data_IF_900064240240
#
_entry.id   IF_900064240240
#
_cell.length_a   1.000
_cell.length_b   1.000
_cell.length_c   1.000
_cell.angle_alpha   90.00
_cell.angle_beta   90.00
_cell.angle_gamma   90.00
#
_symmetry.space_group_name_H-M   'P 1'
#
loop_
_entity.id
_entity.type
_entity.pdbx_description
1 polymer ?
#
# COMPACT_ATOMS: atom_id res chain seq x y z
N UNK A 1 -2.94 28.82 10.19
CA UNK A 1 -4.04 27.46 10.72
C UNK A 1 -3.21 26.11 11.03
N UNK A 2 -2.51 25.48 11.58
CA UNK A 2 -1.96 24.31 11.71
C UNK A 2 -2.53 23.51 10.31
N UNK A 3 -1.43 22.77 10.12
CA UNK A 3 -1.68 22.34 8.81
C UNK A 3 -2.43 20.86 9.12
N UNK A 4 -3.45 20.37 8.37
CA UNK A 4 -4.08 19.23 8.78
C UNK A 4 -3.97 18.13 6.99
N UNK A 5 -4.30 17.19 7.21
CA UNK A 5 -4.43 16.16 5.52
C UNK A 5 -5.99 16.52 6.01
N UNK A 6 -6.52 16.64 4.19
CA UNK A 6 -7.77 16.46 3.97
C UNK A 6 -8.28 15.14 4.01
N UNK A 7 -9.57 15.10 4.84
CA UNK A 7 -10.47 14.04 4.88
C UNK A 7 -11.46 14.20 3.72
N UNK A 8 -12.01 13.26 2.97
CA UNK A 8 -12.38 12.66 2.25
C UNK A 8 -14.22 11.66 2.98
N UNK A 9 -15.09 11.73 2.30
CA UNK A 9 -16.18 10.98 3.30
C UNK A 9 -16.00 9.53 2.39
N UNK A 10 -16.67 8.65 2.69
CA UNK A 10 -16.80 7.35 1.99
C UNK A 10 -17.54 7.19 0.61
N UNK A 11 -18.22 8.28 0.18
CA UNK A 11 -18.98 8.61 -0.96
C UNK A 11 -18.00 9.56 -2.15
N UNK A 12 -16.80 9.61 -2.09
CA UNK A 12 -16.17 10.44 -2.48
C UNK A 12 -15.87 10.10 -3.66
N UNK A 13 -15.13 10.75 -4.80
CA UNK A 13 -15.16 9.68 -6.00
C UNK A 13 -13.19 9.63 -6.25
N UNK A 14 -13.58 8.36 -7.34
CA UNK A 14 -11.46 8.36 -7.43
C UNK A 14 -10.92 9.41 -7.82
N UNK A 15 -10.96 10.42 -8.82
CA UNK A 15 -10.87 11.80 -9.15
C UNK A 15 -10.70 12.74 -7.79
N UNK A 16 -11.44 12.84 -7.04
CA UNK A 16 -11.51 13.68 -5.80
C UNK A 16 -9.93 13.21 -5.07
N UNK A 17 -10.19 11.78 -4.72
CA UNK A 17 -9.09 11.18 -3.84
C UNK A 17 -7.79 11.37 -4.46
N UNK A 18 -7.19 11.07 -5.72
CA UNK A 18 -6.60 11.30 -6.69
C UNK A 18 -6.11 12.82 -6.85
N UNK A 19 -6.93 13.85 -6.80
CA UNK A 19 -6.54 14.77 -7.05
C UNK A 19 -5.49 15.24 -5.55
N UNK A 20 -6.31 15.02 -4.26
CA UNK A 20 -5.93 15.33 -3.38
C UNK A 20 -4.77 14.68 -2.90
N UNK A 21 -4.44 13.45 -3.23
CA UNK A 21 -2.96 12.80 -3.41
C UNK A 21 -2.12 13.77 -4.10
N UNK A 22 -2.25 13.81 -5.27
CA UNK A 22 -1.39 14.66 -6.49
C UNK A 22 -1.06 16.17 -5.49
N UNK A 23 -2.43 17.03 -5.03
CA UNK A 23 -1.88 18.06 -4.26
C UNK A 23 -0.65 17.86 -3.02
N UNK A 24 -1.63 17.08 -2.16
CA UNK A 24 -0.65 17.55 -0.78
C UNK A 24 0.23 16.06 -0.08
N UNK A 25 -0.05 14.73 -1.52
CA UNK A 25 0.95 13.81 -1.28
C UNK A 25 0.04 12.40 -0.78
N UNK A 26 -0.71 12.96 0.27
CA UNK A 26 -1.69 12.19 1.04
C UNK A 26 -3.09 12.80 0.89
N UNK A 27 -4.59 11.61 1.30
CA UNK A 27 -5.72 12.59 2.32
C UNK A 27 -6.18 11.19 2.63
N UNK A 28 -7.50 11.47 3.95
CA UNK A 28 -7.87 10.25 4.65
C UNK A 28 -9.32 10.29 3.95
N UNK A 29 -9.86 8.88 3.51
CA UNK A 29 -11.12 8.48 3.33
C UNK A 29 -11.63 7.70 4.38
N UNK A 30 -12.79 8.69 5.50
CA UNK A 30 -13.41 7.96 6.09
C UNK A 30 -14.05 7.22 6.65
N UNK A 31 -14.27 5.75 7.18
CA UNK A 31 -15.15 4.87 7.25
C UNK A 31 -15.71 3.92 6.13
N UNK A 32 -14.65 3.93 5.55
CA UNK A 32 -14.67 3.34 3.86
C UNK A 32 -15.08 1.94 4.11
N UNK A 33 -13.99 1.55 4.63
CA UNK A 33 -14.24 0.11 5.28
C UNK A 33 -15.43 -0.85 6.20
N UNK A 34 -15.91 -1.26 5.34
CA UNK A 34 -17.68 -1.37 6.34
C UNK A 34 -17.07 -2.53 7.59
N UNK A 35 -17.91 -2.19 8.75
CA UNK A 35 -17.30 -2.71 10.02
C UNK A 35 -16.97 -4.44 9.95
N UNK A 36 -18.14 -5.02 9.01
CA UNK A 36 -18.05 -6.52 9.79
C UNK A 36 -16.75 -6.95 8.65
N UNK A 37 -16.43 -6.29 7.41
CA UNK A 37 -14.91 -6.49 6.59
C UNK A 37 -13.83 -6.53 7.71
N UNK A 38 -13.69 -5.61 8.57
CA UNK A 38 -12.76 -4.83 9.22
C UNK A 38 -12.77 -6.12 10.27
N UNK A 39 -14.03 -6.53 11.04
CA UNK A 39 -13.95 -7.54 11.69
C UNK A 39 -13.39 -8.99 11.50
N UNK A 40 -13.53 -9.61 10.28
CA UNK A 40 -13.20 -10.74 9.54
C UNK A 40 -11.67 -10.75 9.16
N UNK A 41 -11.34 -9.65 9.47
CA UNK A 41 -9.96 -9.21 8.69
C UNK A 41 -8.86 -9.16 10.17
N UNK A 42 -9.59 -8.78 11.35
CA UNK A 42 -8.73 -9.10 12.59
C UNK A 42 -8.88 -10.26 12.95
N UNK A 43 -9.66 -11.14 13.02
CA UNK A 43 -9.91 -12.82 13.48
C UNK A 43 -9.05 -13.61 12.54
N UNK A 44 -8.56 -13.26 10.89
CA UNK A 44 -8.55 -14.06 10.16
C UNK A 44 -6.79 -13.63 10.47
N UNK A 45 -6.29 -12.86 10.80
CA UNK A 45 -5.26 -12.17 11.24
C UNK A 45 -4.16 -12.53 11.85
N UNK A 46 -4.83 -12.58 13.75
CA UNK A 46 -4.90 -12.48 15.00
C UNK A 46 -3.78 -14.15 15.03
N UNK A 47 -3.98 -15.32 14.08
CA UNK A 47 -2.72 -16.14 14.28
C UNK A 47 -1.92 -15.66 13.97
N UNK A 48 -1.77 -15.34 12.62
CA UNK A 48 -0.18 -15.09 11.99
C UNK A 48 0.09 -13.57 12.37
N UNK A 49 -0.31 -12.65 13.44
CA UNK A 49 0.63 -11.72 13.77
C UNK A 49 0.89 -12.21 15.27
N UNK A 50 -0.02 -13.21 16.04
CA UNK A 50 0.78 -13.69 17.40
C UNK A 50 2.10 -14.80 17.12
N UNK A 51 2.31 -14.84 15.37
CA UNK A 51 3.74 -15.47 15.67
C UNK A 51 4.63 -14.87 14.48
N UNK A 52 4.06 -13.98 14.16
CA UNK A 52 5.37 -12.54 13.87
C UNK A 52 6.04 -11.83 14.76
N UNK A 53 7.80 -12.11 14.83
CA UNK A 53 8.42 -11.78 15.46
C UNK A 53 8.45 -10.54 15.41
N UNK A 54 8.89 -9.43 16.40
CA UNK A 54 9.23 -8.48 16.43
C UNK A 54 10.51 -7.56 15.19
N UNK A 55 10.25 -6.60 14.75
CA UNK A 55 11.20 -6.35 14.19
C UNK A 55 12.88 -5.81 14.48
N UNK A 56 14.11 -6.30 13.63
CA UNK A 56 15.52 -5.93 13.99
C UNK A 56 15.72 -5.09 14.44
N UNK A 57 15.36 -4.18 13.64
CA UNK A 57 16.39 -2.58 13.77
C UNK A 57 14.74 -1.05 13.62
N UNK A 58 16.07 0.26 13.65
CA UNK A 58 14.87 1.08 14.37
C UNK A 58 13.69 1.56 13.26
N UNK A 59 14.10 0.82 12.00
CA UNK A 59 13.33 1.47 10.55
C UNK A 59 11.40 0.19 10.81
N UNK A 60 11.86 -1.16 11.36
CA UNK A 60 11.31 -1.79 11.24
C UNK A 60 10.56 -2.22 12.41
N UNK A 61 11.00 -1.59 13.53
CA UNK A 61 10.10 -1.11 14.49
C UNK A 61 10.50 -2.58 15.69
N UNK A 62 11.13 -2.38 16.89
CA UNK A 62 11.84 -3.28 18.35
C UNK A 62 10.16 -3.80 18.64
N UNK A 63 9.13 -3.10 18.79
CA UNK A 63 7.89 -3.38 19.48
C UNK A 63 6.72 -3.06 18.15
N UNK A 64 7.62 -3.58 16.79
CA UNK A 64 6.32 -3.90 15.97
C UNK A 64 6.26 -4.74 15.33
N UNK A 65 5.41 -5.46 14.68
CA UNK A 65 5.24 -6.50 13.85
C UNK A 65 4.76 -6.12 12.53
N UNK A 66 5.12 -6.99 11.75
CA UNK A 66 5.30 -6.82 10.28
C UNK A 66 4.73 -8.15 9.86
N UNK A 67 3.57 -8.08 9.28
CA UNK A 67 3.18 -9.67 8.79
C UNK A 67 2.71 -9.22 7.80
N UNK A 68 3.71 -9.85 6.67
CA UNK A 68 3.17 -10.45 4.87
C UNK A 68 2.42 -11.36 4.97
N UNK A 69 2.56 -12.03 3.18
CA UNK A 69 1.31 -12.64 2.63
C UNK A 69 0.43 -12.74 3.22
N UNK A 70 -0.34 -11.52 2.81
CA UNK A 70 -1.43 -10.97 3.37
C UNK A 70 -2.46 -11.56 2.66
N UNK A 71 -2.23 -11.98 1.20
CA UNK A 71 -3.85 -12.20 -0.17
C UNK A 71 -3.29 -13.75 0.12
N UNK A 72 -2.91 -14.83 0.80
CA UNK A 72 -2.23 -15.84 1.09
C UNK A 72 -3.77 -16.26 2.47
N UNK A 73 -2.86 -15.75 3.41
CA UNK A 73 -3.00 -15.48 4.73
C UNK A 73 -4.58 -14.96 5.16
N UNK A 74 -5.05 -14.50 4.83
CA UNK A 74 -6.26 -13.53 5.30
C UNK A 74 -7.28 -13.50 4.45
N UNK A 75 -7.61 -14.11 3.73
CA UNK A 75 -8.78 -13.46 2.68
C UNK A 75 -9.94 -12.55 2.55
N UNK A 76 -10.19 -11.87 3.64
CA UNK A 76 -10.77 -10.95 3.62
C UNK A 76 -10.19 -9.58 3.49
N UNK A 77 -9.29 -9.62 3.54
CA UNK A 77 -8.28 -8.36 2.93
C UNK A 77 -8.18 -8.23 1.10
N UNK A 78 -8.56 -9.25 1.00
CA UNK A 78 -8.70 -9.03 -0.89
C UNK A 78 -9.93 -8.45 -1.15
N UNK A 79 -11.05 -7.91 -0.32
CA UNK A 79 -11.73 -6.89 -0.42
C UNK A 79 -12.00 -5.65 0.11
N UNK A 80 -10.94 -5.28 0.70
CA UNK A 80 -9.67 -3.76 0.62
C UNK A 80 -8.72 -3.76 -0.19
N UNK A 81 -8.46 -4.50 -0.68
CA UNK A 81 -7.07 -4.37 -1.76
C UNK A 81 -7.63 -4.38 -2.81
N UNK A 82 -8.79 -4.95 -3.50
CA UNK A 82 -9.68 -4.01 -4.62
C UNK A 82 -10.77 -3.50 -4.05
N UNK A 83 -10.52 -2.26 -3.36
CA UNK A 83 -11.51 -1.80 -3.25
C UNK A 83 -11.71 -0.65 -4.73
N UNK A 84 -13.05 -0.19 -4.77
CA UNK A 84 -13.01 0.54 -6.41
C UNK A 84 -12.61 1.91 -6.14
N UNK A 85 -12.77 2.33 -5.07
CA UNK A 85 -12.16 3.86 -4.75
C UNK A 85 -11.03 3.64 -4.88
N UNK A 86 -10.18 2.92 -4.01
CA UNK A 86 -8.76 2.94 -3.81
C UNK A 86 -8.34 3.00 -5.83
N UNK A 87 -8.73 1.78 -6.18
CA UNK A 87 -8.20 1.04 -7.50
C UNK A 87 -8.57 2.51 -8.22
N UNK A 88 -9.25 3.13 -8.93
CA UNK A 88 -9.65 4.40 -9.21
C UNK A 88 -9.36 5.56 -9.13
N UNK A 89 -8.95 5.24 -7.68
CA UNK A 89 -7.51 6.46 -7.52
C UNK A 89 -6.07 6.32 -7.56
N UNK A 90 -6.06 4.94 -7.89
CA UNK A 90 -4.73 4.46 -8.30
C UNK A 90 -4.43 4.51 -9.39
N UNK A 91 -5.45 4.12 -10.43
CA UNK A 91 -5.36 4.07 -11.83
C UNK A 91 -4.89 5.86 -12.12
N UNK A 92 -5.61 6.83 -11.06
CA UNK A 92 -5.72 7.90 -11.77
C UNK A 92 -4.13 8.77 -11.44
N UNK A 93 -3.80 8.16 -10.48
CA UNK A 93 -2.89 8.82 -9.59
C UNK A 93 -1.19 7.90 -10.86
N UNK A 94 -1.64 6.80 -11.18
CA UNK A 94 -0.38 6.02 -11.64
C UNK A 94 -0.77 6.13 -13.18
N UNK A 95 -1.19 6.80 -13.44
CA UNK A 95 -1.86 7.11 -15.26
C UNK A 95 -0.40 6.84 -16.04
N UNK A 96 -0.70 7.02 -17.27
CA UNK A 96 0.41 6.42 -18.49
C UNK A 96 1.40 5.15 -18.27
N UNK A 97 0.53 4.30 -17.38
CA UNK A 97 1.83 2.97 -17.30
C UNK A 97 0.55 2.20 -17.73
N UNK A 98 1.07 1.38 -18.45
CA UNK A 98 0.02 -0.29 -19.34
C UNK A 98 -1.10 -0.31 -18.49
N UNK A 99 -0.64 -1.03 -17.13
CA UNK A 99 -1.14 -1.37 -15.86
C UNK A 99 -0.65 -0.89 -14.62
N UNK A 100 -0.77 -1.55 -13.22
CA UNK A 100 -0.48 -1.44 -12.08
C UNK A 100 -0.89 -2.53 -11.41
N UNK A 101 0.09 -3.11 -10.22
CA UNK A 101 0.08 -4.52 -9.40
C UNK A 101 0.08 -3.95 -7.95
N UNK A 102 0.05 -5.16 -7.32
CA UNK A 102 0.17 -5.03 -5.67
C UNK A 102 1.65 -4.67 -5.65
N UNK A 103 1.87 -4.00 -4.54
CA UNK A 103 3.53 -3.86 -4.69
C UNK A 103 3.60 -4.46 -3.40
N UNK A 104 3.14 -4.38 -2.24
CA UNK A 104 3.17 -4.81 -0.90
C UNK A 104 1.86 -5.33 -0.34
N UNK A 105 1.87 -6.28 0.39
CA UNK A 105 0.50 -6.40 1.49
C UNK A 105 1.21 -6.52 2.81
N UNK A 106 0.91 -5.64 3.84
CA UNK A 106 1.57 -6.36 5.09
C UNK A 106 0.26 -5.65 6.07
N UNK A 107 0.36 -6.15 7.12
CA UNK A 107 -0.18 -6.29 8.60
C UNK A 107 1.01 -5.16 9.73
N UNK A 108 0.46 -4.12 9.60
CA UNK A 108 1.90 -3.23 11.39
C UNK A 108 0.91 -3.03 12.23
N UNK A 109 1.42 -4.14 12.88
CA UNK A 109 1.04 -3.94 14.77
C UNK A 109 2.33 -3.12 15.60
N UNK A 110 1.73 -2.27 16.05
CA UNK A 110 2.74 -0.66 16.27
C UNK A 110 2.45 -0.89 18.15
N UNK A 111 3.49 -1.89 18.84
CA UNK A 111 2.98 -2.23 20.31
C UNK A 111 3.27 -0.63 20.97
N UNK A 112 2.80 -0.52 22.73
CA UNK A 112 3.23 0.37 23.30
C UNK A 112 4.74 0.53 23.66
N UNK A 113 5.02 1.75 23.48
CA UNK A 113 6.53 2.21 23.59
C UNK A 113 7.32 2.24 22.51
N UNK A 114 6.74 1.90 20.91
CA UNK A 114 7.68 1.94 20.28
C UNK A 114 7.85 3.55 19.16
N UNK A 115 9.18 3.68 19.41
CA UNK A 115 9.56 5.22 19.01
C UNK A 115 9.26 5.20 17.14
N UNK A 116 8.83 6.85 17.04
CA UNK A 116 8.59 6.98 15.55
C UNK A 116 9.49 6.29 14.80
N UNK A 117 8.90 6.16 13.62
CA UNK A 117 9.56 5.66 12.27
C UNK A 117 10.41 6.82 11.86
N UNK A 118 12.17 6.37 11.16
CA UNK A 118 12.40 7.86 10.46
C UNK A 118 11.58 8.80 9.31
N UNK A 119 11.75 9.54 9.12
CA UNK A 119 10.87 10.18 8.37
C UNK A 119 11.38 10.06 6.62
N UNK A 120 11.01 9.16 5.92
CA UNK A 120 10.85 8.68 4.42
C UNK A 120 10.05 8.49 3.29
N UNK A 121 10.22 8.02 2.44
CA UNK A 121 9.68 8.27 0.74
C UNK A 121 9.80 6.41 1.00
N UNK A 122 8.44 6.25 0.94
CA UNK A 122 8.22 4.26 0.22
C UNK A 122 9.02 4.19 -1.10
N UNK A 123 9.30 5.20 -2.08
CA UNK A 123 9.85 5.08 -3.35
C UNK A 123 11.08 4.72 -3.22
N UNK A 124 11.95 5.12 -2.27
CA UNK A 124 13.20 5.05 -1.68
C UNK A 124 13.39 3.39 -1.76
N UNK A 125 12.70 2.49 -1.99
CA UNK A 125 12.56 1.12 -2.28
C UNK A 125 13.36 0.72 -3.53
N UNK A 126 12.77 1.71 -4.67
CA UNK A 126 13.52 1.55 -5.53
C UNK A 126 14.94 2.19 -5.94
N UNK A 127 15.89 1.64 -4.96
CA UNK A 127 17.41 2.09 -4.94
C UNK A 127 17.49 3.46 -5.06
N UNK A 128 17.11 4.84 -4.28
CA UNK A 128 16.21 5.90 -3.77
C UNK A 128 16.80 6.53 -5.47
N UNK A 129 16.50 5.50 -6.72
CA UNK A 129 16.45 6.12 -7.95
C UNK A 129 15.09 7.60 -8.12
N UNK A 130 16.27 8.56 -8.62
CA UNK A 130 15.25 10.09 -8.57
C UNK A 130 14.26 10.29 -9.49
N UNK A 131 13.43 9.69 -9.17
CA UNK A 131 12.16 9.81 -10.02
C UNK A 131 11.78 11.65 -10.32
N UNK A 132 11.17 11.60 -11.67
CA UNK A 132 11.10 13.15 -11.86
C UNK A 132 9.75 13.74 -10.79
N UNK A 133 9.74 14.87 -10.73
CA UNK A 133 9.05 15.53 -9.69
C UNK A 133 7.40 15.07 -10.55
N UNK A 134 6.07 15.23 -9.89
CA UNK A 134 4.85 14.75 -10.47
C UNK A 134 4.81 13.32 -11.39
N UNK A 135 6.00 12.21 -11.40
CA UNK A 135 5.85 11.19 -11.94
C UNK A 135 5.77 9.94 -10.42
N UNK A 136 4.03 9.90 -10.00
CA UNK A 136 3.94 8.75 -9.09
C UNK A 136 4.50 7.59 -9.82
N UNK A 137 5.23 6.44 -8.98
CA UNK A 137 5.47 5.07 -9.04
C UNK A 137 5.00 4.39 -8.32
N UNK A 138 3.72 4.54 -7.15
CA UNK A 138 3.31 3.78 -6.59
C UNK A 138 2.58 4.76 -5.57
N UNK A 139 1.47 4.07 -5.61
CA UNK A 139 -0.28 4.34 -4.65
C UNK A 139 -0.07 3.59 -3.26
N UNK A 140 0.30 4.40 -1.79
CA UNK A 140 0.06 3.09 -1.17
C UNK A 140 -1.19 3.65 -0.06
N UNK A 141 -1.96 2.34 0.80
CA UNK A 141 -2.80 2.80 1.41
C UNK A 141 -2.54 2.28 2.85
N UNK A 142 -2.96 2.64 3.81
CA UNK A 142 -2.61 2.18 5.47
C UNK A 142 -4.54 2.53 5.40
N UNK A 143 -5.33 1.11 6.11
CA UNK A 143 -6.60 1.05 6.56
C UNK A 143 -6.11 1.10 7.82
N UNK A 144 -7.01 1.58 8.52
CA UNK A 144 -7.13 1.36 10.34
C UNK A 144 -7.94 0.00 10.43
N UNK A 145 -7.14 -0.74 11.17
CA UNK A 145 -8.48 -2.43 11.56
C UNK A 145 -8.33 -1.63 13.39
N UNK A 146 -7.58 -0.61 13.95
CA UNK A 146 -7.74 0.31 15.19
C UNK A 146 -8.04 1.44 15.16
N UNK A 147 -8.09 2.40 15.76
CA UNK A 147 -8.23 4.28 15.34
C UNK A 147 -6.82 4.53 15.52
N UNK A 148 -6.14 5.31 15.08
CA UNK A 148 -5.29 5.61 14.51
C UNK A 148 -5.25 7.37 15.01
N UNK A 149 -4.63 7.34 16.19
CA UNK A 149 -4.49 9.18 17.25
C UNK A 149 -3.19 9.36 17.18
N UNK A 150 -2.92 10.53 17.32
CA UNK A 150 -1.65 11.25 17.83
C UNK A 150 -0.37 10.48 19.10
N UNK A 151 -1.59 9.98 19.94
CA UNK A 151 -1.53 9.16 21.57
C UNK A 151 -0.50 7.61 20.46
N UNK A 152 -1.21 6.91 20.29
CA UNK A 152 -0.97 5.57 19.80
C UNK A 152 -0.10 5.41 18.50
N UNK A 153 0.24 6.87 17.74
CA UNK A 153 1.42 6.89 16.69
C UNK A 153 0.81 6.86 15.48
N UNK A 154 -0.20 7.36 15.24
CA UNK A 154 -0.95 7.49 13.91
C UNK A 154 -0.13 8.00 13.26
N UNK A 155 0.11 7.33 11.35
CA UNK A 155 1.25 7.69 10.75
C UNK A 155 1.11 9.04 10.44
N UNK A 156 2.32 9.64 10.50
CA UNK A 156 2.82 11.25 10.41
C UNK A 156 3.16 10.89 8.50
N UNK A 157 2.57 12.53 8.12
CA UNK A 157 2.65 12.65 6.53
C UNK A 157 3.69 14.43 6.79
N UNK A 158 4.31 14.83 5.61
CA UNK A 158 4.72 15.87 5.27
C UNK A 158 3.94 16.56 4.38
N UNK A 159 2.47 17.35 4.35
CA UNK A 159 1.99 17.77 3.11
C UNK A 159 2.47 18.35 1.96
N UNK A 160 2.29 17.86 1.01
CA UNK A 160 3.30 18.77 -0.23
C UNK A 160 4.24 18.59 -0.51
N UNK A 161 5.14 17.25 0.57
CA UNK A 161 6.40 17.03 0.65
C UNK A 161 6.64 15.99 -1.09
N UNK A 162 5.63 15.42 -1.43
CA UNK A 162 5.61 15.09 -2.57
C UNK A 162 6.03 15.84 -4.16
N UNK A 163 6.12 17.04 -3.94
CA UNK A 163 6.62 18.14 -5.02
C UNK A 163 7.68 18.76 -4.18
N UNK A 164 8.49 19.67 -5.09
CA UNK A 164 9.50 20.63 -4.91
C UNK A 164 11.28 20.22 -5.17
N UNK A 165 11.42 18.66 -5.39
CA UNK A 165 12.75 18.19 -5.16
C UNK A 165 13.59 18.05 -3.99
N UNK A 166 12.96 17.62 -3.09
CA UNK A 166 13.32 17.82 -1.23
C UNK A 166 13.48 16.23 -1.77
N UNK A 167 14.72 15.62 -2.30
CA UNK A 167 15.07 14.20 -2.16
C UNK A 167 15.81 13.85 -1.18
N UNK A 168 15.78 13.83 -0.07
CA UNK A 168 16.92 13.75 0.78
C UNK A 168 16.64 13.68 2.43
N UNK A 169 17.49 11.92 2.98
CA UNK A 169 17.02 11.98 4.74
C UNK A 169 17.43 12.95 5.19
N UNK A 170 16.54 13.41 6.21
CA UNK A 170 16.68 14.89 7.13
C UNK A 170 16.26 15.96 6.29
N UNK A 171 15.44 15.76 4.81
CA UNK A 171 14.92 17.16 4.77
C UNK A 171 13.92 17.63 5.69
N UNK A 172 13.13 17.36 6.24
CA UNK A 172 11.95 17.15 7.25
C UNK A 172 12.05 16.75 8.55
N UNK A 173 11.70 17.81 9.59
CA UNK A 173 12.05 17.43 11.38
C UNK A 173 10.28 17.23 11.48
N UNK A 174 10.16 16.66 12.39
CA UNK A 174 8.80 15.92 13.05
C UNK A 174 7.66 16.69 13.43
N UNK A 175 8.22 18.07 13.62
CA UNK A 175 7.57 19.67 13.21
C UNK A 175 6.76 19.83 11.98
N UNK A 176 7.62 19.52 10.82
CA UNK A 176 6.90 19.63 9.19
C UNK A 176 5.70 18.67 9.15
N UNK A 177 5.67 17.43 10.35
CA UNK A 177 4.64 16.37 9.72
C UNK A 177 3.42 16.77 10.69
N UNK A 178 2.16 16.19 10.03
CA UNK A 178 0.91 16.18 10.71
C UNK A 178 0.42 14.28 11.05
N UNK A 179 -0.14 14.27 11.57
CA UNK A 179 -1.00 12.61 12.35
C UNK A 179 -2.10 12.43 11.00
N UNK A 180 -2.39 11.50 10.37
CA UNK A 180 -2.90 10.76 9.97
C UNK A 180 -3.89 10.16 10.95
N UNK A 181 -4.88 11.03 11.96
CA UNK A 181 -5.36 10.78 12.68
C UNK A 181 -7.07 10.20 11.99
N UNK A 182 -7.34 8.84 12.30
CA UNK A 182 -8.85 8.07 11.67
C UNK A 182 -9.40 7.05 12.46
N UNK A 183 -10.85 7.09 11.94
CA UNK A 183 -11.43 5.76 13.21
C UNK A 183 -11.30 4.66 12.39
N UNK A 184 -11.33 4.01 13.20
CA UNK A 184 -11.02 2.28 12.32
C UNK A 184 -12.24 2.05 10.86
N UNK A 185 -11.53 1.53 10.35
CA UNK A 185 -12.24 1.26 9.07
C UNK A 185 -11.93 2.64 7.90
N UNK A 186 -11.60 3.19 8.28
CA UNK A 186 -10.76 4.99 7.50
C UNK A 186 -9.54 4.12 6.70
N UNK A 187 -9.17 5.09 5.56
CA UNK A 187 -8.17 4.71 4.80
C UNK A 187 -6.73 6.02 4.34
N UNK A 188 -5.71 6.20 4.89
CA UNK A 188 -4.74 6.95 4.67
C UNK A 188 -4.47 6.47 3.11
N UNK A 189 -4.56 7.30 1.93
CA UNK A 189 -3.87 7.06 0.37
C UNK A 189 -3.24 8.06 0.46
N UNK A 190 -1.59 7.83 -0.16
CA UNK A 190 -0.87 8.58 0.07
C UNK A 190 0.22 8.25 -1.69
N UNK A 191 1.25 8.90 -1.88
CA UNK A 191 1.80 8.79 -2.75
C UNK A 191 3.23 7.95 -2.37
N UNK A 192 3.92 7.17 -2.93
CA UNK A 192 5.75 6.57 -2.91
C UNK A 192 6.23 7.60 -2.18
N UNK A 193 5.77 8.96 -3.29
CA UNK A 193 6.80 9.89 -3.10
C UNK A 193 6.51 10.79 -2.34
N UNK A 194 5.49 10.91 -1.00
CA UNK A 194 5.43 11.83 0.37
C UNK A 194 6.50 11.69 1.12
N UNK A 195 6.80 12.60 2.35
CA UNK A 195 7.21 12.34 3.28
C UNK A 195 6.62 11.43 4.61
N UNK A 196 7.14 10.39 5.13
CA UNK A 196 6.35 9.92 6.14
C UNK A 196 6.64 9.56 6.55
N UNK A 197 6.15 8.98 7.81
CA UNK A 197 6.64 7.53 9.09
C UNK A 197 5.46 7.24 9.52
N UNK A 198 5.68 6.17 10.11
CA UNK A 198 5.00 5.79 11.52
C UNK A 198 5.11 6.82 12.20
N UNK A 199 3.97 6.78 13.56
CA UNK A 199 3.82 8.27 14.68
C UNK A 199 4.51 7.40 15.69
N UNK A 200 5.03 7.52 16.89
CA UNK A 200 5.56 6.76 18.31
C UNK A 200 4.42 6.38 18.60
N UNK A 201 4.36 5.49 19.36
CA UNK A 201 3.00 4.83 20.03
C UNK A 201 3.19 4.77 21.28
N UNK A 202 2.47 6.11 21.90
CA UNK A 202 2.82 6.52 23.54
C UNK A 202 1.53 6.09 24.27
N UNK A 203 0.90 5.35 24.22
CA UNK A 203 -0.71 4.36 24.64
C UNK A 203 -0.14 3.13 25.10
N UNK A 204 -1.00 2.60 25.95
CA UNK A 204 -0.95 1.22 26.35
C UNK A 204 -0.99 0.00 25.64
N UNK A 205 -1.83 0.45 24.22
CA UNK A 205 -2.65 -0.33 23.33
C UNK A 205 -1.64 -0.69 21.99
N UNK A 206 -2.16 -1.83 21.24
CA UNK A 206 -1.31 -2.00 19.93
C UNK A 206 -2.08 -1.30 19.07
N UNK A 207 -1.41 -0.66 18.02
CA UNK A 207 -2.06 -0.08 17.03
C UNK A 207 -2.08 -0.57 15.68
N UNK A 208 -3.20 -1.15 15.05
CA UNK A 208 -3.15 -2.48 14.00
C UNK A 208 -3.28 -1.54 12.71
N UNK A 209 -2.84 -1.82 11.89
CA UNK A 209 -3.15 -1.27 10.29
C UNK A 209 -2.18 -1.90 8.84
N UNK A 210 -2.95 -2.05 8.15
CA UNK A 210 -3.16 -2.98 6.86
C UNK A 210 -2.28 -1.78 5.29
N UNK A 211 -0.82 -2.16 5.37
CA UNK A 211 0.03 -1.24 4.12
C UNK A 211 -0.42 -2.15 3.56
N UNK A 212 -1.54 -1.90 2.52
CA UNK A 212 -1.79 -2.68 1.15
C UNK A 212 -1.79 -1.31 0.14
N UNK A 213 -0.25 -1.82 -0.64
CA UNK A 213 0.29 -0.68 -1.52
C UNK A 213 0.24 -1.00 -3.47
N UNK A 214 0.51 0.04 -4.07
CA UNK A 214 0.25 -0.65 -5.32
C UNK A 214 1.38 0.24 -6.19
N UNK A 215 1.79 -0.07 -7.20
CA UNK A 215 2.95 -0.20 -8.04
C UNK A 215 3.15 0.27 -9.58
N UNK A 216 3.47 1.27 -10.25
CA UNK A 216 3.51 0.63 -11.82
C UNK A 216 4.24 -0.83 -12.02
N UNK A 217 3.43 -1.53 -13.01
CA UNK A 217 3.46 -2.44 -13.29
C UNK A 217 5.04 -3.25 -13.76
N UNK A 218 5.56 -2.27 -14.14
CA UNK A 218 6.92 -2.22 -14.98
C UNK A 218 8.49 -2.40 -13.64
N UNK A 219 7.59 -1.98 -12.58
CA UNK A 219 8.59 -1.87 -11.20
C UNK A 219 8.38 -3.47 -10.71
N UNK A 220 9.35 -3.74 -9.96
CA UNK A 220 9.87 -4.95 -9.20
C UNK A 220 9.02 -4.89 -7.68
N UNK A 221 7.63 -5.59 -7.76
CA UNK A 221 6.99 -5.99 -6.00
C UNK A 221 8.17 -5.82 -4.97
N UNK A 222 7.83 -4.91 -3.85
CA UNK A 222 8.10 -5.20 -2.88
C UNK A 222 8.04 -7.00 -1.93
N UNK A 223 7.19 -7.14 -2.47
CA UNK A 223 6.57 -8.44 -1.98
C UNK A 223 6.38 -9.20 -3.13
N UNK A 224 7.21 -10.40 -2.89
CA UNK A 224 7.04 -10.90 -4.08
C UNK A 224 5.81 -11.93 -4.34
N UNK A 225 4.91 -11.52 -4.70
CA UNK A 225 3.35 -12.17 -4.75
C UNK A 225 3.67 -13.47 -5.65
N UNK A 226 4.40 -14.21 -6.33
CA UNK A 226 4.34 -15.18 -7.21
C UNK A 226 4.67 -16.57 -5.96
N UNK A 227 5.63 -16.07 -5.07
CA UNK A 227 6.09 -16.82 -3.78
C UNK A 227 4.87 -16.90 -2.57
N UNK A 228 4.19 -15.80 -2.13
CA UNK A 228 3.75 -15.60 -0.95
C UNK A 228 2.46 -15.73 -1.16
N UNK A 229 1.77 -16.02 -2.90
CA UNK A 229 0.59 -16.71 -2.94
C UNK A 229 0.83 -17.73 -3.98
N UNK A 230 0.97 -19.47 -3.17
CA UNK A 230 1.60 -20.88 -3.57
C UNK A 230 0.78 -20.64 -4.97
N UNK A 231 1.01 -21.64 -5.89
CA UNK A 231 -0.13 -21.63 -7.19
C UNK A 231 -0.95 -22.63 -7.20
N UNK A 232 -1.43 -23.37 -5.63
CA UNK A 232 -2.74 -23.64 -5.14
C UNK A 232 -3.72 -22.86 -4.88
N UNK A 233 -2.98 -21.57 -4.02
CA UNK A 233 -3.84 -20.63 -3.94
C UNK A 233 -3.86 -19.81 -4.63
N UNK A 234 -3.17 -19.19 -5.45
CA UNK A 234 -3.11 -18.72 -6.93
C UNK A 234 -4.56 -19.40 -7.33
N UNK A 235 -4.55 -20.78 -7.87
CA UNK A 235 -5.68 -20.85 -9.06
C UNK A 235 -6.84 -21.05 -8.07
N UNK A 236 -6.83 -20.54 -7.03
CA UNK A 236 -8.51 -20.89 -6.13
C UNK A 236 -9.27 -18.99 -6.61
N UNK A 237 -8.10 -17.78 -6.75
CA UNK A 237 -8.26 -16.81 -6.79
C UNK A 237 -8.96 -16.56 -8.08
N UNK A 238 -9.93 -15.35 -8.43
CA UNK A 238 -10.71 -14.87 -9.73
C UNK A 238 -9.43 -14.25 -10.28
N UNK A 239 -9.68 -14.49 -11.97
CA UNK A 239 -8.29 -13.75 -12.82
C UNK A 239 -8.34 -12.00 -12.79
N UNK A 240 -9.22 -11.48 -11.82
CA UNK A 240 -9.13 -10.08 -11.96
C UNK A 240 -8.02 -9.32 -10.39
N UNK A 241 -7.93 -10.40 -9.39
CA UNK A 241 -7.12 -10.39 -8.38
C UNK A 241 -5.83 -11.09 -8.76
N UNK A 242 -5.91 -11.92 -9.46
CA UNK A 242 -4.82 -12.46 -9.91
C UNK A 242 -3.70 -11.72 -11.05
N UNK A 243 -4.49 -11.07 -11.75
CA UNK A 243 -3.81 -9.90 -12.35
C UNK A 243 -3.11 -8.59 -11.80
N UNK A 244 -3.65 -8.21 -10.79
CA UNK A 244 -3.42 -7.70 -9.70
C UNK A 244 -2.64 -7.52 -8.99
N UNK A 245 -2.65 -8.74 -8.52
CA UNK A 245 -1.12 -9.40 -8.00
C UNK A 245 0.34 -9.36 -8.81
N UNK A 246 -0.23 -9.30 -10.27
CA UNK A 246 1.34 -9.41 -10.86
C UNK A 246 0.87 -10.40 -11.71
N UNK A 247 0.13 -11.82 -12.09
CA UNK A 247 -0.09 -12.67 -13.07
C UNK A 247 -0.54 -12.29 -14.00
N UNK A 248 0.18 -11.25 -14.45
CA UNK A 248 0.03 -10.80 -15.75
C UNK A 248 1.21 -9.93 -16.22
N UNK A 249 1.49 -9.66 -17.47
CA UNK A 249 2.58 -9.01 -18.09
C UNK A 249 2.54 -7.65 -17.90
N UNK A 250 3.06 -6.98 -17.31
CA UNK A 250 3.15 -5.46 -16.91
C UNK A 250 3.50 -4.55 -18.27
N UNK A 251 4.25 -5.02 -19.26
CA UNK A 251 3.82 -4.06 -20.31
C UNK A 251 4.58 -5.34 -21.04
N UNK A 252 4.31 -4.78 -22.52
CA UNK A 252 4.66 -5.68 -23.79
C UNK A 252 5.69 -6.94 -23.90
N UNK A 253 6.57 -6.78 -23.24
CA UNK A 253 7.57 -7.61 -23.01
C UNK A 253 7.89 -8.19 -21.47
N UNK A 254 7.16 -7.63 -20.74
CA UNK A 254 7.47 -7.66 -19.18
C UNK A 254 6.84 -8.52 -18.14
N UNK A 255 7.45 -9.30 -17.61
CA UNK A 255 7.07 -10.49 -16.56
C UNK A 255 6.47 -11.59 -16.91
N UNK A 256 6.75 -12.20 -18.60
CA UNK A 256 5.96 -13.34 -19.37
C UNK A 256 6.74 -14.77 -18.62
N UNK A 257 5.88 -15.67 -18.87
CA UNK A 257 6.49 -17.01 -18.70
C UNK A 257 6.86 -17.40 -19.80
N UNK A 258 8.24 -18.14 -19.71
CA UNK A 258 8.76 -18.70 -21.08
C UNK A 258 8.78 -18.40 -22.30
N UNK A 259 8.11 -18.67 -23.44
CA UNK A 259 7.64 -18.67 -24.71
C UNK A 259 7.18 -17.21 -25.03
N UNK A 260 7.07 -16.11 -23.70
CA UNK A 260 6.19 -14.60 -23.83
C UNK A 260 5.07 -15.19 -23.15
N UNK A 261 4.53 -16.21 -22.59
CA UNK A 261 3.14 -16.53 -22.16
C UNK A 261 2.71 -15.80 -21.20
N UNK A 262 1.77 -15.09 -21.05
CA UNK A 262 0.74 -14.48 -19.87
C UNK A 262 0.89 -15.52 -18.51
N UNK A 263 1.50 -14.86 -17.78
CA UNK A 263 1.22 -15.48 -16.29
C UNK A 263 0.24 -16.67 -15.87
N UNK A 264 -1.00 -15.45 -16.04
CA UNK A 264 -2.45 -16.15 -15.94
C UNK A 264 -2.38 -17.21 -17.21
N UNK A 265 -2.52 -17.23 -18.20
CA UNK A 265 -2.78 -18.17 -18.62
C UNK A 265 -1.62 -19.31 -18.82
N UNK A 266 -0.34 -19.64 -18.42
CA UNK A 266 0.21 -19.92 -17.66
C UNK A 266 -0.36 -21.13 -16.57
N UNK A 267 -0.90 -20.23 -15.43
CA UNK A 267 -1.06 -20.39 -14.47
C UNK A 267 -2.55 -21.47 -14.79
N UNK A 268 -3.52 -21.06 -15.68
CA UNK A 268 -4.85 -21.40 -16.27
C UNK A 268 -4.64 -22.38 -17.55
N UNK A 269 -3.40 -22.65 -17.55
CA UNK A 269 -2.97 -23.86 -18.76
C UNK A 269 -3.81 -23.23 -20.27
N UNK A 270 -3.85 -22.27 -19.90
CA UNK A 270 -4.53 -21.33 -21.64
C UNK A 270 -3.35 -21.36 -22.80
N UNK A 271 -4.03 -21.81 -23.87
CA UNK A 271 -2.71 -21.80 -25.15
C UNK A 271 -2.62 -20.79 -25.82
N UNK A 272 -2.96 -19.02 -25.30
CA UNK A 272 -3.14 -18.43 -26.49
C UNK A 272 -1.62 -18.20 -26.80
N UNK A 273 -0.93 -17.36 -28.19
CA UNK A 273 -0.50 -17.05 -28.72
C UNK A 273 -0.37 -15.91 -28.36
N UNK A 274 0.99 -15.14 -27.71
CA UNK A 274 1.70 -13.86 -27.03
C UNK A 274 1.36 -13.19 -28.27
N UNK A 275 0.36 -11.76 -28.16
CA UNK A 275 0.05 -10.41 -28.73
C UNK A 275 1.59 -10.28 -29.81
N UNK A 276 1.62 -10.04 -30.63
CA UNK A 276 3.03 -9.05 -31.38
C UNK A 276 3.33 -7.67 -31.20
N UNK A 277 4.03 -7.18 -31.35
CA UNK A 277 4.47 -5.56 -31.24
C UNK A 277 3.19 -4.58 -31.56
N UNK A 278 2.63 -3.95 -31.08
CA UNK A 278 1.84 -3.00 -31.24
C UNK A 278 0.23 -3.74 -31.58
N UNK A 279 0.23 -5.01 -30.69
CA UNK A 279 -1.44 -5.66 -30.67
C UNK A 279 -2.30 -4.22 -29.30
N UNK A 280 -2.75 -3.44 -29.53
CA UNK A 280 -3.54 -2.44 -28.24
C UNK A 280 -4.63 -3.92 -27.59
#
# INVERSE_FOLDING_TARGET
MPRSLQHLPPTAEAAEVAAAVKAEGACVVDDLAPPAIVDRIVVELDPWLGRTHHGGDDFAGRATRRTGALVARCPAVRELLQHPLVLGATEALLEGSTTFHVHLTQAIAIGPGQPAQPIHRDQWAFDFFPFPDGYDVQCNTIWALTDFTEANGATRVVPGSNRGGHDSLGAFEPADTVGAEMTRGSVLVYSGSVHHGGGANQSDEVRVGLNLTYARSWLRQEENQYLSVPPEVAATLDDDLLRLLGWARGAYALGYVGDVVDPLDALRGRTDRAPGFGAT
#
